data_IF_728232934757
#
_entry.id   IF_728232934757
#
_cell.length_a   1.000
_cell.length_b   1.000
_cell.length_c   1.000
_cell.angle_alpha   90.00
_cell.angle_beta   90.00
_cell.angle_gamma   90.00
#
_symmetry.space_group_name_H-M   'P 1'
#
loop_
_entity.id
_entity.type
_entity.pdbx_description
1 polymer ?
#
# COMPACT_ATOMS: atom_id res chain seq x y z
N UNK A 1 -33.21 12.08 -46.56
CA UNK A 1 -32.15 12.78 -46.28
C UNK A 1 -32.79 12.78 -44.53
N UNK A 2 -33.32 13.42 -43.92
CA UNK A 2 -33.76 13.65 -42.89
C UNK A 2 -33.70 12.42 -41.39
N UNK A 3 -34.63 11.34 -42.37
CA UNK A 3 -34.45 9.64 -41.22
C UNK A 3 -33.41 9.38 -41.05
N UNK A 4 -31.74 9.67 -41.80
CA UNK A 4 -30.92 8.87 -41.51
C UNK A 4 -30.01 10.23 -40.23
N UNK A 5 -30.06 11.19 -40.23
CA UNK A 5 -29.68 11.57 -39.30
C UNK A 5 -30.25 11.80 -38.08
N UNK A 6 -31.30 11.44 -37.76
CA UNK A 6 -32.17 10.77 -36.69
C UNK A 6 -31.56 9.51 -35.77
N UNK A 7 -31.41 8.54 -36.73
CA UNK A 7 -30.89 7.49 -36.53
C UNK A 7 -29.46 7.49 -36.42
N UNK A 8 -28.90 8.21 -36.95
CA UNK A 8 -27.34 8.42 -36.69
C UNK A 8 -27.15 8.63 -35.51
N UNK A 9 -27.69 9.96 -35.19
CA UNK A 9 -27.60 11.06 -33.68
C UNK A 9 -28.23 9.90 -32.13
N UNK A 10 -29.04 8.66 -32.55
CA UNK A 10 -29.10 7.85 -31.94
C UNK A 10 -28.04 7.22 -31.37
N UNK A 11 -27.54 6.48 -31.97
CA UNK A 11 -25.67 5.28 -32.30
C UNK A 11 -24.85 6.42 -31.22
N UNK A 12 -25.00 8.24 -31.11
CA UNK A 12 -23.99 8.70 -30.03
C UNK A 12 -24.69 8.65 -28.59
N UNK A 13 -25.58 8.29 -28.39
CA UNK A 13 -26.14 8.53 -27.14
C UNK A 13 -25.93 7.61 -26.16
N UNK A 14 -25.36 6.43 -26.76
CA UNK A 14 -25.05 5.04 -26.07
C UNK A 14 -23.60 4.99 -24.92
N UNK A 15 -23.18 6.32 -25.11
CA UNK A 15 -21.59 6.08 -24.85
C UNK A 15 -21.59 6.86 -23.00
N UNK A 16 -22.49 5.79 -22.54
CA UNK A 16 -22.80 5.99 -21.23
C UNK A 16 -21.71 5.35 -20.63
N UNK A 17 -20.59 6.06 -20.12
CA UNK A 17 -19.01 5.19 -19.61
C UNK A 17 -20.20 5.07 -18.07
N UNK A 18 -20.24 3.79 -17.47
CA UNK A 18 -20.30 3.44 -16.65
C UNK A 18 -19.16 3.85 -15.52
N UNK A 19 -19.12 4.96 -14.56
CA UNK A 19 -18.05 5.01 -13.68
C UNK A 19 -18.38 4.28 -12.56
N UNK A 20 -17.27 3.00 -12.62
CA UNK A 20 -17.19 2.14 -11.55
C UNK A 20 -16.62 3.03 -10.58
N UNK A 21 -17.86 2.93 -9.82
CA UNK A 21 -17.52 3.61 -7.90
C UNK A 21 -16.45 2.76 -7.51
N UNK A 22 -15.35 2.56 -6.69
CA UNK A 22 -14.71 2.35 -6.17
C UNK A 22 -14.27 2.52 -4.70
N UNK A 23 -14.18 1.50 -3.75
CA UNK A 23 -14.09 1.89 -2.16
C UNK A 23 -12.53 1.60 -1.48
N UNK A 24 -12.41 2.12 -0.30
CA UNK A 24 -11.60 1.90 0.38
C UNK A 24 -12.11 1.36 2.11
N UNK A 25 -11.28 0.53 2.14
CA UNK A 25 -11.84 -0.17 3.50
C UNK A 25 -10.89 -0.18 4.24
N UNK A 26 -10.76 0.58 5.60
CA UNK A 26 -10.08 0.28 6.41
C UNK A 26 -9.85 -0.21 7.89
N UNK A 27 -9.55 -0.41 8.51
CA UNK A 27 -9.66 -1.20 9.67
C UNK A 27 -8.73 -1.17 10.88
N UNK A 28 -8.54 -1.03 11.81
CA UNK A 28 -7.34 -0.40 12.79
C UNK A 28 -7.02 -2.30 13.52
N UNK A 29 -5.59 -2.67 13.80
CA UNK A 29 -5.52 -4.05 14.50
C UNK A 29 -6.38 -3.43 15.84
N UNK A 30 -6.11 -2.75 16.67
CA UNK A 30 -6.54 -2.53 17.76
C UNK A 30 -7.93 -2.15 18.16
N UNK A 31 -8.93 -2.34 16.77
CA UNK A 31 -9.85 -1.93 17.25
C UNK A 31 -10.37 -0.24 17.60
N UNK A 32 -9.19 0.27 17.18
CA UNK A 32 -9.22 1.89 17.88
C UNK A 32 -10.17 2.76 17.04
N UNK A 33 -10.83 3.91 17.58
CA UNK A 33 -11.52 4.79 16.79
C UNK A 33 -10.58 5.34 15.86
N UNK A 34 -11.03 5.87 14.58
CA UNK A 34 -9.95 7.00 14.05
C UNK A 34 -11.16 7.86 12.77
N UNK A 35 -10.40 8.68 12.37
CA UNK A 35 -10.74 9.05 11.37
C UNK A 35 -9.87 9.11 10.07
N UNK A 36 -10.47 10.04 8.94
CA UNK A 36 -9.75 10.03 7.53
C UNK A 36 -10.07 11.21 7.38
N UNK A 37 -9.07 12.56 6.58
CA UNK A 37 -9.44 13.75 6.11
C UNK A 37 -9.25 13.04 4.67
N UNK A 38 -9.72 13.94 3.99
CA UNK A 38 -10.34 13.30 2.38
C UNK A 38 -11.17 14.62 1.59
N UNK A 39 -10.51 15.35 0.54
CA UNK A 39 -10.87 16.25 -0.24
C UNK A 39 -11.68 17.11 0.67
N UNK A 40 -10.79 17.53 1.48
CA UNK A 40 -11.90 18.73 2.76
C UNK A 40 -13.12 17.82 3.28
N UNK A 41 -13.29 16.81 3.15
CA UNK A 41 -14.36 15.86 4.35
C UNK A 41 -13.48 15.20 5.28
N UNK A 42 -13.97 15.30 6.38
CA UNK A 42 -13.71 14.36 7.54
C UNK A 42 -14.58 12.67 7.71
N UNK A 43 -14.13 12.00 7.56
CA UNK A 43 -14.71 10.39 7.80
C UNK A 43 -13.94 10.03 9.10
N UNK A 44 -15.28 9.22 10.03
CA UNK A 44 -15.32 8.89 10.68
C UNK A 44 -15.47 7.24 10.86
N UNK A 45 -14.46 6.55 11.42
CA UNK A 45 -14.47 5.44 11.85
C UNK A 45 -15.58 4.54 12.95
N UNK A 46 -16.18 3.47 13.05
CA UNK A 46 -16.70 3.04 13.74
C UNK A 46 -16.30 2.81 15.02
N UNK A 47 -16.90 2.88 16.41
CA UNK A 47 -16.06 2.47 17.60
C UNK A 47 -15.26 0.94 17.76
N UNK A 48 -15.63 0.36 16.17
CA UNK A 48 -14.79 -1.25 16.39
C UNK A 48 -13.17 -1.11 15.51
N UNK A 49 -13.33 0.49 14.97
CA UNK A 49 -12.08 0.71 14.31
C UNK A 49 -12.27 0.61 12.68
N UNK A 50 -13.31 0.36 12.23
CA UNK A 50 -13.76 0.36 10.75
C UNK A 50 -14.59 1.16 10.19
N UNK A 51 -14.20 1.92 8.47
CA UNK A 51 -14.14 2.68 7.93
C UNK A 51 -14.69 2.30 6.59
N UNK A 52 -15.25 2.71 5.83
CA UNK A 52 -15.60 2.92 4.59
C UNK A 52 -15.60 3.79 3.73
N UNK A 53 -14.74 3.83 2.33
CA UNK A 53 -14.67 5.40 2.03
C UNK A 53 -15.17 4.63 0.33
N UNK A 54 -16.76 5.29 -0.03
CA UNK A 54 -17.21 4.86 -1.11
C UNK A 54 -17.18 5.63 -2.51
N UNK A 55 -17.53 5.60 -3.50
CA UNK A 55 -17.74 6.61 -4.50
C UNK A 55 -16.26 7.20 -5.03
N UNK A 56 -15.27 6.68 -4.89
CA UNK A 56 -13.96 6.33 -5.52
C UNK A 56 -13.90 5.83 -6.69
N UNK A 57 -12.79 7.05 -7.55
CA UNK A 57 -12.23 6.68 -9.27
C UNK A 57 -11.45 6.23 -9.07
N UNK A 58 -10.71 5.61 -10.32
CA UNK A 58 -9.26 5.43 -10.41
C UNK A 58 -8.73 6.81 -9.86
N UNK A 59 -7.33 7.04 -9.34
CA UNK A 59 -6.50 7.62 -9.14
C UNK A 59 -5.78 8.00 -8.08
N UNK A 60 -4.94 8.64 -7.83
CA UNK A 60 -4.23 9.04 -6.78
C UNK A 60 -5.09 9.69 -5.74
N UNK A 61 -4.98 9.31 -4.25
CA UNK A 61 -5.40 9.67 -2.94
C UNK A 61 -4.71 10.31 -2.20
N UNK A 62 -4.56 11.05 -1.62
CA UNK A 62 -4.22 11.77 -0.13
C UNK A 62 -4.87 11.52 1.15
N UNK A 63 -4.68 10.13 1.90
CA UNK A 63 -5.71 10.06 3.49
C UNK A 63 -4.78 10.68 4.49
N UNK A 64 -5.58 11.90 5.33
CA UNK A 64 -4.96 12.46 6.29
C UNK A 64 -5.29 11.74 7.31
N UNK A 65 -5.00 10.48 7.80
CA UNK A 65 -4.70 9.71 8.78
C UNK A 65 -4.71 10.39 10.51
N UNK A 66 -6.16 10.65 11.00
CA UNK A 66 -5.93 11.02 12.37
C UNK A 66 -7.05 9.79 13.60
N UNK A 67 -6.44 10.28 14.47
CA UNK A 67 -7.36 9.78 16.29
C UNK A 67 -7.75 10.90 17.01
N UNK A 68 -8.72 10.42 17.58
CA UNK A 68 -9.52 11.53 18.36
C UNK A 68 -8.66 11.82 19.80
N UNK A 69 -8.77 13.21 20.26
CA UNK A 69 -7.95 13.81 21.25
C UNK A 69 -7.00 13.94 20.55
N UNK A 70 -6.24 13.71 19.26
CA UNK A 70 -4.95 14.38 19.19
C UNK A 70 -3.86 13.45 20.09
N UNK A 71 -4.40 11.97 19.84
CA UNK A 71 -3.83 11.36 20.85
C UNK A 71 -2.15 10.63 19.90
N UNK A 72 -2.06 11.22 18.36
CA UNK A 72 -0.97 10.97 17.62
C UNK A 72 -1.26 11.98 15.98
N UNK A 73 -0.22 12.09 16.12
CA UNK A 73 -0.02 13.46 14.80
C UNK A 73 -0.79 12.40 13.63
N UNK A 74 -1.11 13.57 13.58
CA UNK A 74 -2.10 13.17 11.85
C UNK A 74 -0.98 12.61 10.82
N UNK A 75 -0.92 11.64 9.81
CA UNK A 75 -0.43 11.03 9.24
C UNK A 75 -0.64 11.28 7.91
N UNK A 76 -0.09 11.70 6.74
CA UNK A 76 -0.17 12.15 5.53
C UNK A 76 0.10 10.57 4.29
N UNK A 77 -0.91 9.97 4.10
CA UNK A 77 -0.76 8.54 3.64
C UNK A 77 -1.37 8.74 1.69
N UNK A 78 -0.46 8.44 0.94
CA UNK A 78 -0.77 8.21 -0.48
C UNK A 78 -1.23 7.12 -1.17
N UNK A 79 -2.68 6.89 -1.31
CA UNK A 79 -3.18 5.69 -2.46
C UNK A 79 -3.28 6.17 -3.62
N UNK A 80 -3.33 4.15 -4.44
CA UNK A 80 -3.32 4.79 -5.73
C UNK A 80 -4.70 3.64 -6.13
N UNK A 81 -5.81 4.18 -6.65
CA UNK A 81 -6.66 3.53 -6.58
C UNK A 81 -6.63 3.03 -8.21
N UNK A 82 -6.64 2.07 -8.43
CA UNK A 82 -6.79 1.26 -10.07
C UNK A 82 -8.44 0.86 -10.15
N UNK A 83 -8.03 -0.87 -10.79
CA UNK A 83 -9.16 -1.05 -11.19
C UNK A 83 -9.64 -2.00 -10.41
N UNK A 84 -9.46 -2.48 -8.62
CA UNK A 84 -9.90 -2.72 -7.81
C UNK A 84 -9.89 -2.17 -6.35
N UNK A 85 -11.30 -2.29 -5.81
CA UNK A 85 -11.51 -1.69 -4.47
C UNK A 85 -10.32 -2.41 -3.90
N UNK A 86 -9.98 -1.75 -2.58
CA UNK A 86 -8.31 -1.02 -1.75
C UNK A 86 -9.08 -2.05 -0.28
N UNK A 87 -8.33 -2.77 0.40
CA UNK A 87 -8.64 -3.28 1.49
C UNK A 87 -7.32 -2.88 2.51
N UNK A 88 -7.42 -1.92 3.65
CA UNK A 88 -5.70 -1.68 4.16
C UNK A 88 -6.26 -2.12 5.89
N UNK A 89 -5.25 -2.21 6.84
CA UNK A 89 -5.47 -2.75 7.67
C UNK A 89 -4.34 -1.27 8.27
N UNK A 90 -4.78 -0.47 9.26
CA UNK A 90 -4.25 0.65 9.97
C UNK A 90 -3.52 0.16 11.16
N UNK A 91 -2.19 -0.05 11.11
CA UNK A 91 -1.39 -0.27 12.03
C UNK A 91 -0.28 0.34 12.62
N UNK A 92 0.26 0.86 13.80
CA UNK A 92 0.69 1.41 14.49
C UNK A 92 2.50 0.69 13.86
N UNK A 93 3.41 1.55 13.81
CA UNK A 93 4.87 0.56 13.52
C UNK A 93 5.95 1.58 14.53
N UNK A 94 5.51 1.97 15.85
CA UNK A 94 6.48 2.73 16.43
C UNK A 94 6.72 3.64 16.49
N UNK A 95 8.00 4.08 16.19
CA UNK A 95 9.03 4.81 15.44
C UNK A 95 7.79 5.46 13.79
N UNK A 96 7.59 4.52 13.38
CA UNK A 96 7.59 5.47 11.61
C UNK A 96 5.99 5.82 11.67
N UNK A 97 5.85 5.36 13.11
CA UNK A 97 4.02 6.12 13.06
C UNK A 97 3.08 5.24 12.76
N UNK A 98 2.04 5.84 12.34
CA UNK A 98 0.46 4.49 11.37
C UNK A 98 0.73 4.58 10.30
N UNK A 99 0.67 3.35 9.28
CA UNK A 99 0.63 3.27 8.20
C UNK A 99 -0.51 2.62 7.86
N UNK A 100 -0.33 1.98 6.79
CA UNK A 100 -1.32 1.30 5.31
C UNK A 100 -0.95 0.14 5.78
N UNK A 101 -1.31 -1.48 5.67
CA UNK A 101 -0.71 -2.22 5.35
C UNK A 101 -2.24 -2.97 4.09
N UNK A 102 -1.79 -3.25 2.88
CA UNK A 102 -2.79 -3.69 1.74
C UNK A 102 -3.03 -5.45 2.93
N UNK A 103 -4.29 -5.51 2.40
CA UNK A 103 -4.59 -6.26 3.14
C UNK A 103 -4.15 -8.28 2.00
N UNK A 104 -3.94 -7.34 0.63
CA UNK A 104 -4.28 -7.94 -0.44
C UNK A 104 -2.37 -8.48 -1.13
N UNK A 105 -1.93 -7.87 -1.09
CA UNK A 105 -0.31 -7.00 -1.59
C UNK A 105 0.54 -7.26 -0.18
N UNK A 106 0.31 -7.28 1.25
CA UNK A 106 1.31 -6.91 2.47
C UNK A 106 2.34 -5.67 2.30
N UNK A 107 1.65 -4.86 1.00
CA UNK A 107 2.41 -3.86 0.99
C UNK A 107 2.67 -2.69 2.01
N UNK A 108 2.99 -2.12 2.63
CA UNK A 108 3.00 -1.38 3.40
C UNK A 108 3.02 0.08 2.91
N UNK A 109 1.83 1.12 3.06
CA UNK A 109 2.43 2.56 2.72
C UNK A 109 2.55 3.23 4.58
N UNK A 110 3.40 4.13 4.76
CA UNK A 110 4.01 5.00 5.52
C UNK A 110 3.71 6.92 4.76
N UNK A 111 3.89 7.39 6.10
CA UNK A 111 4.09 8.66 5.52
C UNK A 111 4.42 9.22 4.18
N UNK A 112 3.84 10.04 3.38
CA UNK A 112 4.09 10.17 2.17
C UNK A 112 5.30 10.98 1.84
N UNK A 113 6.10 11.34 3.06
CA UNK A 113 7.70 11.51 2.60
C UNK A 113 8.59 10.72 3.22
N UNK A 114 7.90 9.07 3.45
CA UNK A 114 8.63 8.15 3.57
C UNK A 114 7.74 6.68 2.84
N UNK A 115 8.01 7.62 1.18
CA UNK A 115 7.10 5.91 0.53
C UNK A 115 8.96 4.88 0.83
N UNK A 116 8.87 4.33 1.70
CA UNK A 116 9.85 2.85 1.87
C UNK A 116 9.28 1.67 0.17
N UNK A 117 9.59 2.06 -0.66
CA UNK A 117 9.36 0.63 -1.15
C UNK A 117 9.85 -0.40 -0.97
N UNK A 118 9.26 -1.50 -0.30
CA UNK A 118 9.54 -2.96 0.34
C UNK A 118 9.53 -3.36 -1.32
N UNK A 119 11.06 -3.16 -2.17
CA UNK A 119 11.53 -4.19 -2.94
C UNK A 119 11.30 -5.56 -2.40
N UNK A 120 10.35 -6.26 -2.84
CA UNK A 120 10.09 -7.82 -3.02
C UNK A 120 11.48 -7.49 -3.50
N UNK A 121 12.42 -8.58 -2.50
CA UNK A 121 13.28 -9.52 -2.60
C UNK A 121 12.89 -10.19 -4.08
N UNK A 122 13.28 -9.85 -4.69
CA UNK A 122 13.80 -11.18 -6.05
C UNK A 122 14.68 -11.77 -5.46
N UNK A 123 14.55 -12.84 -4.46
CA UNK A 123 15.50 -13.89 -4.33
C UNK A 123 16.22 -13.96 -6.24
N UNK A 124 17.01 -13.71 -6.50
CA UNK A 124 17.93 -13.60 -7.48
C UNK A 124 18.85 -15.16 -6.76
N UNK A 125 18.27 -15.92 -6.86
CA UNK A 125 19.18 -17.30 -6.60
C UNK A 125 20.28 -17.32 -7.72
N UNK A 126 20.79 -16.54 -7.81
CA UNK A 126 22.65 -16.73 -8.65
C UNK A 126 23.67 -16.99 -7.04
N UNK A 127 23.85 -17.23 -6.41
CA UNK A 127 24.73 -17.48 -5.46
C UNK A 127 25.40 -18.05 -6.18
N UNK A 128 26.85 -17.81 -7.11
CA UNK A 128 27.79 -18.29 -7.34
C UNK A 128 28.47 -19.11 -6.34
N UNK A 129 28.38 -20.07 -6.08
CA UNK A 129 29.24 -21.49 -5.25
C UNK A 129 30.54 -21.27 -5.65
N UNK A 130 31.40 -20.31 -4.70
CA UNK A 130 33.03 -20.18 -5.32
C UNK A 130 33.37 -21.54 -4.72
N UNK A 131 33.63 -22.23 -4.98
CA UNK A 131 34.11 -23.53 -4.26
C UNK A 131 35.74 -23.04 -4.26
N UNK A 132 35.65 -22.80 -2.53
CA UNK A 132 37.21 -22.50 -2.64
C UNK A 132 38.29 -24.09 -2.00
N UNK A 133 38.71 -24.38 -3.01
CA UNK A 133 39.47 -25.49 -2.82
C UNK A 133 40.61 -25.05 -1.73
N UNK A 134 40.35 -26.05 -0.43
CA UNK A 134 41.44 -25.73 0.29
C UNK A 134 42.64 -27.14 -0.34
N UNK A 135 43.45 -26.05 -0.29
CA UNK A 135 44.68 -26.73 -0.62
C UNK A 135 44.97 -27.56 0.84
N UNK A 136 46.12 -28.57 1.27
CA UNK A 136 46.37 -29.07 2.13
C UNK A 136 47.20 -28.42 2.79
N UNK A 137 47.59 -27.68 3.90
CA UNK A 137 48.88 -27.50 4.51
C UNK A 137 49.76 -28.64 5.12
N UNK A 138 50.68 -28.96 4.54
CA UNK A 138 52.19 -29.32 5.23
C UNK A 138 52.66 -28.94 6.47
N UNK A 139 52.70 -29.86 7.70
CA UNK A 139 53.19 -29.17 8.66
C UNK A 139 54.40 -29.40 8.26
N UNK A 140 55.52 -28.34 8.90
CA UNK A 140 56.91 -28.43 9.61
C UNK A 140 57.30 -29.06 10.48
N UNK A 141 58.12 -30.02 10.53
CA UNK A 141 58.45 -30.94 11.49
C UNK A 141 58.90 -29.74 12.92
N UNK A 142 58.85 -29.54 14.06
CA UNK A 142 59.56 -29.16 15.03
C UNK A 142 60.78 -29.65 15.40
N UNK A 143 61.61 -29.14 15.68
CA UNK A 143 63.46 -29.36 15.75
C UNK A 143 63.18 -29.09 17.05
N UNK A 144 63.54 -30.04 18.08
CA UNK A 144 63.89 -30.09 19.02
C UNK A 144 65.59 -29.83 19.30
N UNK A 145 65.87 -28.75 19.61
CA UNK A 145 67.83 -28.89 19.92
C UNK A 145 67.51 -28.50 21.53
N UNK A 146 68.31 -29.33 22.34
CA UNK A 146 68.79 -29.27 23.54
C UNK A 146 69.22 -28.34 24.48
#
# INVERSE_FOLDING_TARGET
>A
MKKYIFLLSLIFSLKSIAQQNRFIYLQTEGKQPFYVKLNKKILSSSSAGYLIIPKLTEGNYTLLLGFPKNEWTEQELNVTIQKNDLGFLVKNFNEKGWGLVDMNTYQVVYNANNVIQTQANKINEKSQIEIVTAQPNENPIIKQNT
#
